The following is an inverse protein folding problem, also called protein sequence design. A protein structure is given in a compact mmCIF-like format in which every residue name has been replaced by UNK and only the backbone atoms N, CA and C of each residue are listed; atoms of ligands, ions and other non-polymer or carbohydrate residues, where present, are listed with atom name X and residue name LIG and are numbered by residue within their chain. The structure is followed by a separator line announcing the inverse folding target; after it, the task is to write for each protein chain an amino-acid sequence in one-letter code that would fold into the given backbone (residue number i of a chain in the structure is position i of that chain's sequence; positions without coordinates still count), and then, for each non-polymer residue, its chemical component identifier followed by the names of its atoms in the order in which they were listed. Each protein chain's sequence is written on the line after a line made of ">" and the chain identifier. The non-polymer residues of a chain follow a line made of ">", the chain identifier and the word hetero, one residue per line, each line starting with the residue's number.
data_IF_204455378830
#
_entry.id   IF_204455378830
#
_cell.length_a   1.000
_cell.length_b   1.000
_cell.length_c   1.000
_cell.angle_alpha   90.00
_cell.angle_beta   90.00
_cell.angle_gamma   90.00
#
_symmetry.space_group_name_H-M   'P 1'
#
loop_
_entity.id
_entity.type
_entity.pdbx_description
1 polymer ?
#
# COMPACT_ATOMS: atom_id res chain seq x y z
N UNK A 1 7.35 21.37 -16.41
CA UNK A 1 7.23 22.66 -15.43
C UNK A 1 6.42 23.99 -16.30
N UNK A 2 5.32 24.64 -15.85
CA UNK A 2 5.62 26.13 -15.84
C UNK A 2 6.62 27.00 -16.35
N UNK A 3 6.44 28.03 -17.06
CA UNK A 3 7.74 29.17 -17.19
C UNK A 3 7.47 30.00 -15.98
N UNK A 4 8.01 31.34 -15.72
CA UNK A 4 7.72 32.30 -14.75
C UNK A 4 6.89 33.20 -15.70
N UNK A 5 5.43 33.06 -14.82
CA UNK A 5 4.28 33.91 -15.63
C UNK A 5 3.43 33.06 -16.00
N UNK A 6 3.50 31.98 -16.10
CA UNK A 6 2.49 31.06 -16.85
C UNK A 6 1.17 30.50 -15.47
N UNK A 7 0.50 30.17 -15.96
CA UNK A 7 -0.68 29.65 -14.73
C UNK A 7 -1.57 28.89 -15.43
N UNK A 8 -2.68 27.75 -15.32
CA UNK A 8 -3.24 27.22 -15.41
C UNK A 8 -4.37 26.88 -14.44
N UNK A 9 -5.80 26.89 -14.59
CA UNK A 9 -7.04 27.04 -13.60
C UNK A 9 -6.89 25.62 -13.31
N UNK A 10 -6.23 24.73 -13.57
CA UNK A 10 -6.04 23.10 -13.61
C UNK A 10 -5.48 23.45 -11.77
N UNK A 11 -4.21 24.17 -12.00
CA UNK A 11 -3.50 23.90 -10.51
C UNK A 11 -3.91 24.58 -9.90
N UNK A 12 -5.41 25.25 -10.16
CA UNK A 12 -5.94 26.46 -8.68
C UNK A 12 -6.87 25.51 -8.15
N UNK A 13 -7.28 24.01 -8.70
CA UNK A 13 -8.09 23.31 -8.65
C UNK A 13 -7.85 22.29 -7.13
N UNK A 14 -8.96 22.66 -6.14
CA UNK A 14 -8.25 21.83 -4.82
C UNK A 14 -8.91 20.66 -5.41
N UNK A 15 -9.27 19.68 -6.09
CA UNK A 15 -9.39 18.61 -6.18
C UNK A 15 -7.98 18.24 -6.71
N UNK A 16 -7.14 19.18 -7.48
CA UNK A 16 -6.07 18.71 -8.43
C UNK A 16 -5.20 18.72 -6.86
N UNK A 17 -4.98 19.88 -6.13
CA UNK A 17 -4.40 19.50 -5.16
C UNK A 17 -4.71 18.84 -4.21
N UNK A 18 -5.75 17.98 -3.98
CA UNK A 18 -5.93 16.34 -3.13
C UNK A 18 -5.24 15.85 -3.95
N UNK A 19 -5.34 15.44 -5.52
CA UNK A 19 -4.65 14.17 -5.69
C UNK A 19 -3.30 14.28 -5.38
N UNK A 20 -2.85 15.48 -5.00
CA UNK A 20 -1.22 15.20 -4.94
C UNK A 20 -1.11 14.93 -3.05
N UNK A 21 -2.20 14.52 -2.61
CA UNK A 21 -1.82 14.91 -0.68
C UNK A 21 -1.79 12.75 -0.95
N UNK A 22 -0.09 12.25 -1.02
CA UNK A 22 -0.05 10.83 -0.64
C UNK A 22 -0.54 10.54 0.49
N UNK A 23 -1.62 10.80 0.98
CA UNK A 23 -1.60 10.18 2.58
C UNK A 23 -1.44 8.62 2.41
N UNK A 24 -1.16 7.79 1.77
CA UNK A 24 -0.79 6.19 1.38
C UNK A 24 0.20 6.25 0.19
N UNK A 25 1.77 6.83 0.39
CA UNK A 25 2.86 6.74 -0.11
C UNK A 25 3.11 5.38 0.19
N UNK A 26 3.55 4.47 -0.94
CA UNK A 26 3.72 3.04 -1.32
C UNK A 26 5.14 3.05 -2.78
N UNK A 27 5.87 2.25 -2.30
CA UNK A 27 7.03 1.41 -2.82
C UNK A 27 7.33 0.06 -2.77
N UNK A 28 7.29 -1.06 -4.04
CA UNK A 28 7.90 -2.22 -3.99
C UNK A 28 9.42 -2.42 -4.41
N UNK A 29 9.91 -3.23 -3.62
CA UNK A 29 10.97 -3.68 -4.27
C UNK A 29 11.10 -4.94 -4.84
N UNK A 30 11.53 -5.57 -5.70
CA UNK A 30 11.67 -6.78 -6.26
C UNK A 30 12.85 -7.23 -5.43
N UNK A 31 12.88 -9.02 -5.50
CA UNK A 31 14.11 -9.70 -4.60
C UNK A 31 14.17 -9.73 -3.11
N UNK A 32 12.52 -9.54 -2.81
CA UNK A 32 12.93 -9.81 -1.10
C UNK A 32 13.12 -11.12 -0.08
N UNK A 33 14.01 -11.68 -0.87
CA UNK A 33 14.43 -12.82 -0.71
C UNK A 33 16.08 -12.38 -0.14
N UNK A 34 16.62 -11.31 -1.08
CA UNK A 34 18.00 -11.09 -1.00
C UNK A 34 18.30 -9.86 0.19
N UNK A 35 17.69 -8.48 -0.30
CA UNK A 35 17.02 -7.56 0.77
C UNK A 35 16.73 -7.40 2.34
N UNK A 36 17.36 -7.34 3.14
CA UNK A 36 16.95 -7.40 4.62
C UNK A 36 16.40 -6.39 5.15
N UNK A 37 15.99 -5.38 4.65
CA UNK A 37 15.23 -3.78 5.04
C UNK A 37 15.29 -2.75 3.64
N UNK A 38 13.93 -2.21 4.12
CA UNK A 38 14.22 -1.00 3.37
C UNK A 38 12.99 -0.08 4.03
N UNK A 39 13.16 1.46 3.82
CA UNK A 39 12.09 2.30 4.57
C UNK A 39 12.47 3.41 3.97
N UNK A 40 11.03 3.94 4.40
CA UNK A 40 11.24 5.99 3.93
C UNK A 40 9.99 6.47 4.57
N UNK A 41 10.00 7.65 5.04
CA UNK A 41 8.88 7.97 5.97
C UNK A 41 7.51 8.92 5.23
N UNK A 42 6.66 8.78 5.66
CA UNK A 42 5.59 9.49 4.98
C UNK A 42 5.99 11.00 4.91
N UNK A 43 5.62 11.81 4.21
CA UNK A 43 5.64 13.14 3.63
C UNK A 43 4.19 13.84 3.90
N UNK A 44 3.30 13.25 3.89
CA UNK A 44 2.20 14.09 5.30
C UNK A 44 1.86 13.35 6.45
N UNK A 45 1.73 14.42 7.49
CA UNK A 45 1.72 14.30 8.99
C UNK A 45 0.53 13.45 9.32
N UNK A 46 -0.25 13.21 8.51
CA UNK A 46 -1.69 12.16 8.80
C UNK A 46 -1.71 10.66 7.83
N UNK A 47 -0.48 10.90 7.04
CA UNK A 47 -0.37 9.76 6.14
C UNK A 47 0.56 8.13 6.65
N UNK A 48 1.06 7.54 5.77
CA UNK A 48 1.59 6.03 5.71
C UNK A 48 2.46 6.61 4.90
N UNK A 49 3.78 5.85 4.79
CA UNK A 49 5.24 5.62 3.93
C UNK A 49 5.30 3.97 4.24
N UNK A 50 5.11 3.63 3.46
CA UNK A 50 5.54 1.67 3.23
C UNK A 50 5.84 1.05 2.49
N UNK A 51 6.95 0.65 2.08
CA UNK A 51 7.13 -0.04 1.62
C UNK A 51 7.03 -1.57 1.43
N UNK A 52 7.64 -2.33 0.62
CA UNK A 52 7.47 -3.89 0.75
C UNK A 52 8.08 -4.37 -0.01
N UNK A 53 8.44 -5.89 0.42
CA UNK A 53 9.47 -6.95 -0.52
C UNK A 53 9.02 -7.88 -0.23
N UNK A 54 8.81 -8.09 -1.62
CA UNK A 54 8.07 -9.45 -2.17
C UNK A 54 9.34 -10.42 -2.59
N UNK A 55 9.34 -11.84 -1.79
CA UNK A 55 10.02 -12.73 -1.86
C UNK A 55 9.04 -13.99 -1.82
N UNK A 56 9.75 -15.16 -2.73
CA UNK A 56 8.90 -16.11 -2.79
C UNK A 56 7.84 -16.82 -2.13
N UNK A 57 7.97 -16.83 -0.15
CA UNK A 57 7.39 -17.15 0.67
C UNK A 57 7.28 -16.17 1.94
N UNK A 58 7.44 -14.94 1.82
CA UNK A 58 7.34 -14.17 2.81
C UNK A 58 7.19 -12.87 2.00
N UNK A 59 6.37 -11.56 2.37
CA UNK A 59 6.47 -9.97 1.70
C UNK A 59 6.71 -9.70 3.17
N UNK A 60 8.40 -9.07 3.17
CA UNK A 60 8.17 -7.74 4.06
C UNK A 60 7.59 -6.55 4.20
N UNK A 61 6.93 -6.06 5.49
CA UNK A 61 6.54 -4.40 5.19
C UNK A 61 7.07 -3.79 5.85
N UNK A 62 7.67 -2.70 5.54
CA UNK A 62 8.31 -1.62 6.56
C UNK A 62 7.19 -0.60 6.55
N UNK A 63 6.73 0.04 7.61
CA UNK A 63 5.69 0.86 7.95
C UNK A 63 5.87 1.94 8.65
N UNK A 64 5.81 3.56 8.16
CA UNK A 64 5.94 4.68 9.11
C UNK A 64 4.68 5.20 8.70
N UNK A 65 4.38 5.99 10.24
CA UNK A 65 3.05 6.80 10.67
C UNK A 65 3.81 7.90 11.85
N UNK A 66 3.32 8.65 11.50
CA UNK A 66 3.50 9.76 12.87
C UNK A 66 2.89 9.53 14.04
N UNK A 67 3.68 9.79 15.39
CA UNK A 67 3.54 9.49 16.18
C UNK A 67 2.30 10.48 17.08
N UNK A 68 2.66 11.90 16.02
CA UNK A 68 1.60 12.78 16.60
C UNK A 68 0.20 12.88 15.60
N UNK A 69 0.02 11.93 15.09
CA UNK A 69 -1.22 12.23 14.25
C UNK A 69 -2.02 11.11 15.11
N UNK A 70 -3.30 11.34 15.86
CA UNK A 70 -3.70 10.64 16.67
C UNK A 70 -5.05 9.75 15.41
N UNK A 71 -4.70 10.04 14.40
CA UNK A 71 -5.51 9.22 12.62
C UNK A 71 -4.78 7.83 12.74
N UNK A 72 -3.48 8.20 12.74
CA UNK A 72 -2.82 7.05 12.06
C UNK A 72 -2.39 5.99 13.11
N UNK A 73 -1.88 5.12 13.11
CA UNK A 73 -1.44 3.64 13.71
C UNK A 73 -0.15 2.61 13.05
N UNK A 74 0.64 2.63 13.10
CA UNK A 74 1.86 1.89 12.53
C UNK A 74 1.33 0.65 12.80
N UNK A 75 1.14 0.22 14.26
CA UNK A 75 0.62 -1.44 15.34
C UNK A 75 -1.26 -1.68 14.23
N UNK A 76 -1.83 -0.79 14.40
CA UNK A 76 -3.09 -0.99 13.85
C UNK A 76 -3.25 -1.66 12.18
N UNK A 77 -2.46 -0.49 11.56
CA UNK A 77 -2.10 -0.36 10.05
C UNK A 77 -1.73 -1.80 9.75
N UNK A 78 -0.84 -2.26 10.74
CA UNK A 78 0.27 -3.91 10.72
C UNK A 78 -0.86 -4.92 10.55
N UNK A 79 -1.68 -4.64 11.88
CA UNK A 79 -2.83 -5.97 11.83
C UNK A 79 -3.27 -5.89 10.50
N UNK A 80 -4.23 -4.99 10.55
CA UNK A 80 -4.79 -4.57 8.74
C UNK A 80 -4.33 -5.42 7.40
N UNK A 81 -3.07 -4.92 7.61
CA UNK A 81 -2.20 -5.56 6.21
C UNK A 81 -2.46 -6.84 6.59
N UNK A 82 -2.43 -7.41 7.80
CA UNK A 82 -2.07 -9.19 7.85
C UNK A 82 -3.09 -9.77 7.76
N UNK A 83 -4.10 -8.95 8.22
CA UNK A 83 -5.87 -9.41 8.29
C UNK A 83 -6.46 -9.58 6.42
N UNK A 84 -6.20 -8.51 6.07
CA UNK A 84 -6.44 -8.82 4.25
C UNK A 84 -5.55 -8.99 3.52
N UNK A 85 -4.61 -9.81 3.42
CA UNK A 85 -3.49 -10.37 2.85
C UNK A 85 -4.17 -11.83 3.58
N UNK A 86 -4.80 -12.63 4.55
CA UNK A 86 -5.48 -13.59 5.15
C UNK A 86 -6.63 -13.58 4.42
N UNK A 87 -7.41 -12.43 4.19
CA UNK A 87 -8.96 -12.22 3.32
C UNK A 87 -8.55 -12.94 2.19
N UNK A 88 -7.81 -12.24 1.58
CA UNK A 88 -7.40 -12.56 0.26
C UNK A 88 -6.80 -13.76 -0.40
N UNK A 89 -6.20 -14.52 0.60
CA UNK A 89 -5.77 -15.74 0.72
C UNK A 89 -6.96 -16.72 0.82
N UNK A 90 -7.69 -16.54 1.82
CA UNK A 90 -8.84 -17.52 1.63
C UNK A 90 -10.07 -17.69 0.80
N UNK A 91 -9.83 -16.01 0.06
CA UNK A 91 -11.06 -16.19 -1.03
C UNK A 91 -10.39 -17.00 -2.26
N UNK A 92 -9.00 -17.14 -2.69
CA UNK A 92 -8.49 -18.12 -3.63
C UNK A 92 -8.49 -19.40 -3.07
N UNK A 93 -8.48 -19.59 -2.29
CA UNK A 93 -8.74 -21.23 -1.82
C UNK A 93 -10.50 -21.55 -2.03
N UNK A 94 -10.79 -20.59 -1.69
CA UNK A 94 -12.27 -20.90 -2.03
C UNK A 94 -12.92 -21.10 -3.85
N UNK A 95 -12.46 -19.92 -4.00
CA UNK A 95 -12.53 -20.38 -5.76
C UNK A 95 -11.76 -21.66 -6.59
N UNK A 96 -10.45 -22.21 -5.75
CA UNK A 96 -10.00 -23.72 -6.41
C UNK A 96 -10.95 -24.28 -5.57
N UNK A 97 -11.42 -24.45 -4.47
CA UNK A 97 -12.35 -25.87 -4.32
C UNK A 97 -13.79 -25.11 -5.12
N UNK A 98 -14.23 -24.33 -5.88
CA UNK A 98 -15.71 -24.51 -6.84
C UNK A 98 -15.26 -25.01 -7.74
N UNK A 99 -14.21 -24.74 -8.51
CA UNK A 99 -13.66 -24.89 -9.51
C UNK A 99 -12.93 -26.68 -9.94
N UNK A 100 -12.55 -26.98 -8.46
CA UNK A 100 -12.27 -28.67 -8.26
C UNK A 100 -13.77 -29.38 -8.34
N UNK A 101 -14.48 -28.82 -7.62
CA UNK A 101 -16.17 -29.64 -7.50
C UNK A 101 -17.21 -29.42 -8.99
N UNK A 102 -16.62 -28.16 -9.54
CA UNK A 102 -17.18 -28.18 -10.84
C UNK A 102 -16.38 -29.41 -11.90
N UNK A 103 -15.20 -29.76 -11.60
CA UNK A 103 -14.63 -30.70 -12.98
C UNK A 103 -15.25 -32.18 -12.44
N UNK A 104 -15.15 -32.20 -11.07
CA UNK A 104 -15.95 -33.26 -10.61
C UNK A 104 -16.72 -34.25 -10.84
N UNK A 105 -17.22 -33.31 -11.28
CA UNK A 105 -19.04 -33.24 -11.93
C UNK A 105 -19.33 -34.22 -13.37
N UNK A 106 -18.41 -33.98 -13.85
CA UNK A 106 -17.92 -34.71 -15.52
C UNK A 106 -17.19 -35.76 -15.41
#
# INVERSE_FOLDING_TARGET
>A
MLRPGESSPLFDDELFAKSAEWKLSTSGLSAGDRFLGTGFGTVWPDGYGINYLAGAKLIKFGIESKHSCSTTSTADFKAKVVESLRDMKALFKDLEIVETNDKAKL
#
